data_IF_220981231905
#
_entry.id   IF_220981231905
#
_cell.length_a   1.000
_cell.length_b   1.000
_cell.length_c   1.000
_cell.angle_alpha   90.00
_cell.angle_beta   90.00
_cell.angle_gamma   90.00
#
_symmetry.space_group_name_H-M   'P 1'
#
loop_
_entity.id
_entity.type
_entity.pdbx_description
1 polymer ?
#
# COMPACT_ATOMS: atom_id res chain seq x y z
N UNK A 1 -13.59 -10.50 -1.27
CA UNK A 1 -12.50 -9.94 -2.13
C UNK A 1 -12.62 -8.67 -2.71
N UNK A 2 -12.59 -7.14 -2.08
CA UNK A 2 -12.90 -6.39 -2.91
C UNK A 2 -11.45 -5.74 -3.64
N UNK A 3 -11.42 -5.89 -5.27
CA UNK A 3 -10.28 -5.35 -5.90
C UNK A 3 -10.27 -4.38 -5.80
N UNK A 4 -9.13 -3.78 -5.17
CA UNK A 4 -8.36 -2.14 -5.25
C UNK A 4 -7.90 -2.52 -6.50
N UNK A 5 -8.64 -2.28 -7.54
CA UNK A 5 -7.95 -1.94 -8.85
C UNK A 5 -6.57 -0.35 -8.28
N UNK A 6 -5.96 -0.48 -8.44
CA UNK A 6 -5.14 0.56 -8.07
C UNK A 6 -5.46 1.91 -8.62
N UNK A 7 -5.08 3.04 -7.74
CA UNK A 7 -5.59 4.41 -8.04
C UNK A 7 -5.25 4.98 -9.27
N UNK A 8 -3.92 4.57 -9.66
CA UNK A 8 -3.83 4.96 -11.13
C UNK A 8 -4.39 4.59 -12.49
N UNK A 9 -5.09 3.61 -12.46
CA UNK A 9 -5.35 2.37 -13.65
C UNK A 9 -6.99 3.31 -13.78
N UNK A 10 -7.36 3.71 -12.24
CA UNK A 10 -8.81 4.39 -12.28
C UNK A 10 -8.74 5.73 -12.80
N UNK A 11 -7.58 6.95 -12.45
CA UNK A 11 -7.40 7.45 -12.67
C UNK A 11 -7.23 7.81 -14.51
N UNK A 12 -6.39 6.96 -15.04
CA UNK A 12 -5.91 6.72 -16.43
C UNK A 12 -6.99 6.63 -17.18
N UNK A 13 -8.10 5.95 -17.23
CA UNK A 13 -9.46 5.36 -17.28
C UNK A 13 -10.09 6.69 -17.62
N UNK A 14 -10.26 7.08 -16.29
CA UNK A 14 -11.50 8.38 -16.04
C UNK A 14 -10.72 9.76 -17.24
N UNK A 15 -9.79 9.93 -17.19
CA UNK A 15 -8.76 10.73 -18.46
C UNK A 15 -9.07 10.28 -19.47
N UNK A 16 -8.58 9.03 -20.29
CA UNK A 16 -9.37 8.64 -21.13
C UNK A 16 -10.97 8.85 -21.49
N UNK A 17 -11.80 8.56 -20.76
CA UNK A 17 -13.13 9.31 -20.59
C UNK A 17 -13.12 10.82 -21.19
N UNK A 18 -12.70 11.26 -19.98
CA UNK A 18 -12.91 12.70 -20.59
C UNK A 18 -12.54 13.16 -21.64
N UNK A 19 -11.27 12.83 -22.40
CA UNK A 19 -10.54 13.11 -23.81
C UNK A 19 -11.47 12.90 -24.49
N UNK A 20 -12.35 11.54 -24.67
CA UNK A 20 -12.82 11.25 -25.40
C UNK A 20 -14.47 11.70 -25.50
N UNK A 21 -15.15 11.76 -24.30
CA UNK A 21 -16.26 12.99 -24.17
C UNK A 21 -15.99 14.52 -24.93
N UNK A 22 -14.67 15.37 -24.38
CA UNK A 22 -14.50 16.19 -25.16
C UNK A 22 -14.41 16.56 -26.57
N UNK A 23 -13.52 15.50 -27.19
CA UNK A 23 -13.67 15.12 -29.01
C UNK A 23 -15.19 15.17 -29.19
N UNK A 24 -15.95 14.20 -28.66
CA UNK A 24 -17.05 13.88 -29.25
C UNK A 24 -18.01 15.04 -29.10
N UNK A 25 -17.82 16.39 -27.92
CA UNK A 25 -18.14 17.22 -27.75
C UNK A 25 -18.04 18.06 -28.91
N UNK A 26 -17.32 18.87 -28.85
CA UNK A 26 -16.13 19.25 -30.10
C UNK A 26 -16.59 19.02 -31.45
N UNK A 27 -16.76 17.84 -31.89
CA UNK A 27 -16.87 17.44 -33.00
C UNK A 27 -18.90 17.30 -33.24
N UNK A 28 -19.77 17.29 -32.22
CA UNK A 28 -21.00 17.94 -32.64
C UNK A 28 -21.04 18.87 -32.80
N UNK A 29 -20.55 20.11 -32.25
CA UNK A 29 -20.90 21.98 -32.40
C UNK A 29 -20.13 21.93 -33.42
N UNK A 30 -18.86 21.24 -34.53
CA UNK A 30 -18.64 21.75 -35.36
C UNK A 30 -19.86 21.37 -36.39
N UNK A 31 -20.39 19.70 -36.25
CA UNK A 31 -21.38 19.48 -37.39
C UNK A 31 -22.38 20.04 -37.55
N UNK A 32 -22.85 20.85 -36.40
CA UNK A 32 -23.77 21.57 -36.23
C UNK A 32 -23.69 22.97 -36.56
N UNK A 33 -22.38 23.64 -36.46
CA UNK A 33 -22.33 24.77 -37.17
C UNK A 33 -22.00 24.61 -38.64
N UNK A 34 -21.47 23.57 -39.00
CA UNK A 34 -21.70 23.36 -40.67
C UNK A 34 -22.86 23.09 -41.54
N UNK A 35 -23.58 22.52 -40.71
CA UNK A 35 -24.82 22.54 -41.29
C UNK A 35 -26.33 23.87 -40.76
N UNK A 36 -25.47 24.88 -40.21
CA UNK A 36 -26.60 26.01 -40.49
C UNK A 36 -27.06 26.21 -38.89
N UNK A 37 -26.58 25.91 -37.97
CA UNK A 37 -26.22 26.36 -36.68
C UNK A 37 -27.25 26.43 -35.85
N UNK A 38 -28.60 25.43 -35.84
CA UNK A 38 -29.77 25.06 -34.88
C UNK A 38 -30.63 23.46 -35.69
N UNK A 39 -30.31 23.09 -34.47
CA UNK A 39 -31.37 21.93 -34.36
C UNK A 39 -32.20 22.53 -33.29
N UNK A 40 -33.44 22.33 -34.06
CA UNK A 40 -34.89 22.07 -33.14
C UNK A 40 -35.00 20.58 -32.69
N UNK A 41 -34.59 20.08 -31.70
CA UNK A 41 -34.87 18.75 -31.96
C UNK A 41 -35.26 18.57 -30.06
N UNK A 42 -36.63 18.06 -30.10
CA UNK A 42 -37.34 17.41 -29.24
C UNK A 42 -36.40 16.35 -28.62
N UNK A 43 -35.45 16.02 -27.45
CA UNK A 43 -34.82 15.54 -26.55
C UNK A 43 -35.41 14.49 -26.19
N UNK A 44 -36.72 14.72 -26.01
CA UNK A 44 -37.38 13.81 -24.39
C UNK A 44 -38.87 13.72 -24.79
N UNK A 45 -39.44 12.63 -24.65
CA UNK A 45 -40.83 12.38 -24.85
C UNK A 45 -41.32 11.99 -23.37
N UNK A 46 -42.11 12.75 -23.27
CA UNK A 46 -43.66 12.42 -22.89
C UNK A 46 -44.07 13.32 -21.25
N UNK A 47 -43.36 13.37 -20.75
CA UNK A 47 -43.83 13.72 -19.29
C UNK A 47 -43.72 15.02 -18.77
N UNK A 48 -43.05 16.32 -19.42
CA UNK A 48 -43.27 17.39 -19.01
C UNK A 48 -43.39 18.52 -20.06
N UNK A 49 -44.31 19.47 -19.56
CA UNK A 49 -44.64 20.87 -20.06
C UNK A 49 -43.74 21.29 -21.58
N UNK A 50 -43.87 21.36 -22.94
CA UNK A 50 -42.99 21.02 -24.27
C UNK A 50 -42.04 22.55 -24.15
N UNK A 51 -41.60 23.03 -23.10
CA UNK A 51 -40.03 24.39 -23.46
C UNK A 51 -38.99 23.88 -24.42
N UNK A 52 -39.42 24.28 -26.12
CA UNK A 52 -38.67 23.90 -27.01
C UNK A 52 -37.25 24.35 -26.70
N UNK A 53 -36.17 23.32 -25.98
CA UNK A 53 -35.34 23.82 -25.52
C UNK A 53 -34.46 24.02 -27.08
N UNK A 54 -33.83 25.24 -27.52
CA UNK A 54 -33.08 25.22 -28.72
C UNK A 54 -31.51 25.21 -28.24
N UNK A 55 -31.26 23.97 -28.66
CA UNK A 55 -29.54 23.76 -28.10
C UNK A 55 -29.18 24.46 -30.05
N UNK A 56 -28.10 25.23 -29.59
CA UNK A 56 -27.29 26.11 -30.29
C UNK A 56 -25.93 25.01 -30.38
N UNK A 57 -25.38 25.68 -31.78
CA UNK A 57 -23.80 25.14 -32.00
C UNK A 57 -23.26 25.32 -30.56
N UNK A 58 -23.39 26.44 -30.33
CA UNK A 58 -22.21 26.92 -28.97
C UNK A 58 -22.28 26.28 -27.65
N UNK A 59 -23.33 25.84 -27.06
CA UNK A 59 -23.66 24.75 -26.41
C UNK A 59 -22.45 23.54 -26.07
N UNK A 60 -22.61 22.61 -27.50
CA UNK A 60 -21.81 21.32 -27.35
C UNK A 60 -20.44 22.14 -27.87
N UNK A 61 -19.78 23.14 -28.00
CA UNK A 61 -18.17 23.74 -28.37
C UNK A 61 -18.34 23.96 -27.04
N UNK A 62 -18.78 24.86 -26.04
CA UNK A 62 -18.52 25.07 -24.60
C UNK A 62 -18.34 24.10 -23.91
N UNK A 63 -18.89 23.13 -23.93
CA UNK A 63 -19.05 21.65 -23.09
C UNK A 63 -17.70 20.72 -23.41
N UNK A 64 -17.48 20.33 -24.79
CA UNK A 64 -15.90 20.06 -24.63
C UNK A 64 -15.06 21.04 -24.34
N UNK A 65 -15.15 22.68 -24.63
CA UNK A 65 -14.08 23.28 -24.28
C UNK A 65 -13.58 23.38 -23.00
N UNK A 66 -14.80 23.53 -22.19
CA UNK A 66 -14.81 22.55 -20.72
C UNK A 66 -14.21 21.62 -19.88
N UNK A 67 -14.58 20.32 -20.73
CA UNK A 67 -13.79 19.09 -20.38
C UNK A 67 -12.16 19.27 -20.72
N UNK A 68 -11.90 20.22 -22.00
CA UNK A 68 -10.59 20.15 -22.48
C UNK A 68 -9.71 20.70 -21.44
N UNK A 69 -10.36 21.93 -21.07
CA UNK A 69 -9.62 22.49 -20.02
C UNK A 69 -9.35 22.07 -18.87
N UNK A 70 -10.30 21.04 -17.97
CA UNK A 70 -10.39 20.50 -16.77
C UNK A 70 -8.87 18.88 -17.26
N UNK A 71 -9.73 18.47 -18.61
CA UNK A 71 -8.37 18.24 -18.52
C UNK A 71 -6.76 18.16 -18.67
N UNK A 72 -6.67 20.05 -19.22
CA UNK A 72 -5.56 20.05 -19.16
C UNK A 72 -4.64 20.59 -18.14
N UNK A 73 -6.23 20.74 -16.83
CA UNK A 73 -5.65 21.26 -15.44
C UNK A 73 -5.11 19.92 -14.68
N UNK A 74 -5.83 18.69 -14.95
CA UNK A 74 -5.52 17.83 -14.27
C UNK A 74 -4.44 16.82 -14.54
N UNK A 75 -3.76 17.21 -16.47
CA UNK A 75 -2.40 17.04 -16.65
C UNK A 75 -1.43 17.75 -15.63
N UNK A 76 -1.21 19.16 -15.54
CA UNK A 76 -0.68 19.95 -15.19
C UNK A 76 -0.68 19.93 -13.53
N UNK A 77 -1.96 20.01 -13.38
CA UNK A 77 -1.85 19.58 -11.52
C UNK A 77 -1.44 18.46 -11.06
N UNK A 78 -1.31 17.27 -12.01
CA UNK A 78 -0.70 16.08 -11.15
C UNK A 78 1.49 15.91 -11.80
N UNK A 79 1.34 17.18 -11.48
CA UNK A 79 2.78 17.83 -11.53
C UNK A 79 3.16 16.74 -10.00
N UNK A 80 3.22 15.59 -9.93
CA UNK A 80 3.78 15.12 -8.61
C UNK A 80 5.07 15.55 -8.08
N UNK A 81 4.36 16.93 -6.96
CA UNK A 81 5.57 17.25 -5.88
C UNK A 81 6.34 16.00 -5.73
N UNK A 82 7.74 16.21 -6.22
CA UNK A 82 8.23 15.21 -5.55
C UNK A 82 8.75 15.17 -4.17
N UNK A 83 7.81 13.69 -3.54
CA UNK A 83 8.13 13.56 -2.26
C UNK A 83 9.44 13.77 -1.10
N UNK A 84 9.63 14.44 -0.03
CA UNK A 84 10.85 14.25 0.06
C UNK A 84 11.24 12.48 0.62
N UNK A 85 12.73 12.40 1.32
CA UNK A 85 12.83 11.22 1.05
C UNK A 85 12.04 10.94 2.46
N UNK A 86 11.89 11.53 3.87
CA UNK A 86 11.39 11.70 4.84
C UNK A 86 9.35 10.94 4.62
N UNK A 87 8.79 11.91 3.34
CA UNK A 87 7.37 11.22 3.00
C UNK A 87 7.27 10.03 1.87
N UNK A 88 8.22 10.03 1.99
CA UNK A 88 8.60 8.32 1.18
C UNK A 88 8.47 7.41 1.75
N UNK A 89 9.63 7.67 3.28
CA UNK A 89 9.46 6.78 4.36
C UNK A 89 8.35 6.44 4.57
N UNK A 90 7.18 8.04 5.28
CA UNK A 90 5.85 7.52 5.87
C UNK A 90 4.98 7.21 5.52
N UNK A 91 4.79 7.42 4.15
CA UNK A 91 4.19 6.54 3.08
C UNK A 91 4.87 4.77 3.21
N UNK A 92 5.49 4.58 2.78
CA UNK A 92 6.10 3.25 2.63
C UNK A 92 5.47 2.86 4.58
N UNK A 93 5.90 3.05 5.59
CA UNK A 93 5.60 2.99 6.84
C UNK A 93 3.91 3.16 7.24
N UNK A 94 3.14 3.64 6.65
CA UNK A 94 1.57 3.69 6.64
C UNK A 94 1.38 2.19 5.65
N UNK A 95 1.65 2.36 4.43
CA UNK A 95 1.26 1.03 3.64
C UNK A 95 1.09 -0.29 4.29
N UNK A 96 2.78 -0.58 4.94
CA UNK A 96 2.98 -1.87 5.46
C UNK A 96 1.82 -1.77 7.00
N UNK A 97 2.15 -0.89 7.70
CA UNK A 97 0.94 -0.77 9.10
C UNK A 97 -0.51 -0.83 8.34
N UNK A 98 -1.33 -0.40 7.24
CA UNK A 98 -2.27 -1.02 6.99
C UNK A 98 -2.51 -2.09 6.04
N UNK A 99 -1.73 -2.96 5.44
CA UNK A 99 -1.55 -4.25 5.17
C UNK A 99 -1.56 -4.97 6.59
N UNK A 100 -0.82 -4.63 7.54
CA UNK A 100 -0.49 -5.82 8.79
C UNK A 100 -1.94 -5.26 9.63
N UNK A 101 -2.49 -4.54 9.69
CA UNK A 101 -3.94 -4.21 10.23
C UNK A 101 -4.79 -4.91 10.10
N UNK A 102 -5.36 -5.13 8.37
CA UNK A 102 -5.96 -6.09 7.64
C UNK A 102 -5.97 -7.44 7.88
N UNK A 103 -4.50 -7.79 8.22
CA UNK A 103 -4.66 -9.37 8.73
C UNK A 103 -4.58 -9.27 10.45
N UNK A 104 -4.71 -7.95 10.94
CA UNK A 104 -5.24 -8.49 12.40
C UNK A 104 -4.14 -8.17 13.30
N UNK A 105 -2.94 -7.48 13.03
CA UNK A 105 -1.53 -6.90 13.75
C UNK A 105 -2.42 -6.09 14.38
N UNK A 106 -1.66 -5.82 15.52
CA UNK A 106 -1.97 -4.27 16.45
C UNK A 106 -0.09 -3.68 16.12
N UNK A 107 0.20 -2.39 16.27
CA UNK A 107 1.02 -1.53 15.95
C UNK A 107 1.27 -1.10 17.30
N UNK A 108 2.90 -1.49 17.90
CA UNK A 108 3.73 0.11 18.65
C UNK A 108 5.07 0.59 18.29
N UNK A 109 5.44 1.69 17.72
CA UNK A 109 6.41 2.24 17.04
C UNK A 109 6.65 1.32 15.76
N UNK A 110 7.72 0.55 15.69
CA UNK A 110 8.18 -0.41 14.14
C UNK A 110 8.12 -1.69 14.26
N UNK A 111 7.22 -1.92 15.62
CA UNK A 111 6.80 -3.51 15.92
C UNK A 111 5.40 -3.50 15.59
N UNK A 112 4.80 -5.06 15.02
CA UNK A 112 3.77 -5.21 14.70
C UNK A 112 3.51 -6.64 15.43
N UNK A 113 2.16 -6.86 16.04
CA UNK A 113 2.18 -7.88 16.70
C UNK A 113 0.60 -8.68 16.80
N UNK A 114 0.50 -10.15 16.43
CA UNK A 114 -1.32 -10.45 16.38
C UNK A 114 -0.79 -11.81 17.16
N UNK A 115 -2.01 -11.91 17.89
CA UNK A 115 -2.05 -13.37 18.98
C UNK A 115 -2.83 -13.90 18.32
N UNK A 116 -2.68 -15.96 18.17
CA UNK A 116 -3.44 -16.63 17.50
C UNK A 116 -3.13 -17.84 18.46
N UNK A 117 -4.44 -17.71 19.14
CA UNK A 117 -4.32 -18.93 20.12
C UNK A 117 -3.28 -18.71 21.19
N UNK A 118 -2.61 -19.65 21.01
CA UNK A 118 -1.69 -20.01 22.19
C UNK A 118 -0.23 -19.14 21.43
N UNK A 119 -0.01 -19.35 20.55
CA UNK A 119 1.51 -18.45 19.43
C UNK A 119 1.10 -16.87 19.35
N UNK A 120 2.27 -16.47 18.78
CA UNK A 120 1.68 -15.02 18.62
C UNK A 120 2.83 -14.78 17.30
N UNK A 121 2.13 -13.86 16.40
CA UNK A 121 3.37 -13.59 15.14
C UNK A 121 3.66 -12.04 15.23
N UNK A 122 4.96 -11.74 15.22
CA UNK A 122 5.86 -10.81 15.47
C UNK A 122 6.05 -10.42 14.05
N UNK A 123 6.15 -9.01 13.65
CA UNK A 123 6.96 -8.32 12.20
C UNK A 123 7.55 -6.96 13.33
N UNK A 124 8.94 -7.16 12.49
CA UNK A 124 9.56 -5.57 13.22
C UNK A 124 10.16 -5.27 11.63
N UNK A 125 9.79 -3.61 11.54
CA UNK A 125 10.72 -2.90 10.67
C UNK A 125 11.67 -2.46 11.37
N UNK A 126 13.27 -2.69 11.20
CA UNK A 126 14.27 -2.82 11.53
C UNK A 126 15.41 -1.45 10.32
N UNK A 127 15.00 -0.48 10.89
CA UNK A 127 15.50 0.75 10.57
C UNK A 127 17.35 0.21 10.46
N UNK A 128 18.13 0.78 9.29
CA UNK A 128 19.75 1.00 9.20
C UNK A 128 20.04 2.07 10.47
N UNK A 129 20.98 2.00 10.79
CA UNK A 129 22.11 2.40 11.67
C UNK A 129 22.39 3.73 10.89
N UNK A 130 23.17 3.35 9.35
CA UNK A 130 23.66 4.77 8.50
C UNK A 130 22.30 5.69 8.05
N UNK A 131 21.19 5.04 8.35
CA UNK A 131 20.14 5.74 7.71
C UNK A 131 20.39 7.50 8.39
N UNK A 132 19.85 8.06 6.91
CA UNK A 132 20.40 9.60 7.18
C UNK A 132 19.31 10.25 6.49
N UNK A 133 18.84 12.01 5.63
CA UNK A 133 18.23 12.64 5.37
C UNK A 133 17.78 12.58 4.01
N UNK A 134 18.89 11.83 3.33
CA UNK A 134 19.20 11.43 1.69
C UNK A 134 19.21 10.17 1.38
N UNK A 135 18.96 9.10 2.33
CA UNK A 135 18.78 7.44 2.05
C UNK A 135 18.14 7.32 3.49
N UNK A 136 17.33 6.27 3.45
CA UNK A 136 16.64 5.32 3.97
C UNK A 136 16.50 4.26 3.52
N UNK A 137 17.36 3.31 4.68
CA UNK A 137 17.18 1.48 4.75
C UNK A 137 16.80 0.98 5.86
N UNK A 138 15.87 0.08 5.10
CA UNK A 138 15.38 -0.70 6.47
C UNK A 138 14.81 -2.25 6.04
N UNK A 139 14.76 -2.91 7.04
CA UNK A 139 14.65 -4.75 6.38
C UNK A 139 13.44 -5.19 7.51
N UNK A 140 12.84 -6.00 7.07
CA UNK A 140 11.67 -6.95 7.91
C UNK A 140 12.16 -8.01 8.77
N UNK A 141 11.93 -8.27 10.16
CA UNK A 141 12.20 -9.41 10.44
C UNK A 141 10.63 -9.84 11.48
N UNK A 142 10.31 -11.29 11.15
CA UNK A 142 9.63 -11.91 11.41
C UNK A 142 9.85 -13.02 13.00
N UNK A 143 9.05 -13.13 13.68
CA UNK A 143 9.05 -13.90 14.71
C UNK A 143 7.74 -14.76 15.15
N UNK A 144 8.31 -16.01 15.55
CA UNK A 144 6.53 -16.78 15.98
C UNK A 144 6.98 -17.05 17.84
N UNK A 145 6.29 -16.64 18.80
CA UNK A 145 6.12 -16.45 20.15
C UNK A 145 5.26 -17.20 20.66
N UNK A 146 5.60 -17.82 21.76
CA UNK A 146 4.77 -18.83 22.85
C UNK A 146 5.16 -18.51 23.87
N UNK A 147 4.23 -18.09 24.81
CA UNK A 147 4.46 -17.99 26.22
C UNK A 147 5.18 -19.03 26.40
N UNK A 148 5.00 -20.50 26.22
CA UNK A 148 5.75 -21.19 27.06
C UNK A 148 7.56 -21.46 27.11
N UNK A 149 7.89 -20.60 25.63
CA UNK A 149 9.80 -20.12 25.31
C UNK A 149 9.67 -19.32 25.81
N UNK A 150 8.86 -17.97 26.26
CA UNK A 150 8.86 -16.85 26.59
C UNK A 150 9.37 -16.85 28.63
N UNK A 151 8.59 -18.13 28.69
CA UNK A 151 9.05 -18.70 30.69
C UNK A 151 9.97 -19.21 30.88
N UNK A 152 10.44 -19.66 30.17
CA UNK A 152 11.51 -20.78 29.80
C UNK A 152 12.51 -19.88 29.44
N UNK A 153 12.89 -18.79 28.88
CA UNK A 153 13.96 -18.23 28.25
C UNK A 153 14.24 -16.80 28.75
N UNK A 154 13.26 -16.06 29.06
CA UNK A 154 13.22 -14.78 29.46
C UNK A 154 12.45 -14.27 30.60
N UNK A 155 11.80 -14.77 31.29
CA UNK A 155 11.44 -14.80 32.85
C UNK A 155 12.60 -15.47 34.07
N UNK A 156 13.55 -14.51 33.75
CA UNK A 156 15.12 -14.60 34.50
C UNK A 156 14.27 -14.47 35.99
N UNK A 157 12.62 -13.94 36.36
CA UNK A 157 12.74 -13.39 37.78
C UNK A 157 11.72 -14.48 38.28
N UNK A 158 10.86 -15.31 36.96
CA UNK A 158 10.23 -16.60 37.39
C UNK A 158 8.72 -15.77 37.82
N UNK A 159 8.48 -15.07 37.54
CA UNK A 159 7.62 -13.88 37.52
C UNK A 159 6.36 -14.99 37.33
N UNK A 160 6.31 -14.89 35.97
CA UNK A 160 4.95 -16.08 35.03
C UNK A 160 4.53 -14.96 34.66
N UNK A 161 4.99 -13.49 33.98
CA UNK A 161 4.41 -12.62 33.99
C UNK A 161 4.81 -12.51 32.35
N UNK A 162 3.62 -12.76 31.13
CA UNK A 162 3.57 -12.62 29.97
C UNK A 162 3.83 -11.34 28.79
N UNK A 163 4.64 -10.97 28.25
CA UNK A 163 4.57 -9.77 27.31
C UNK A 163 3.01 -9.64 26.79
N UNK A 164 2.25 -8.30 27.01
CA UNK A 164 1.20 -8.30 26.43
C UNK A 164 1.52 -7.99 24.52
N UNK A 165 2.46 -8.08 24.75
CA UNK A 165 3.11 -6.77 22.93
C UNK A 165 4.12 -7.55 22.94
N UNK A 166 4.71 -9.36 23.07
CA UNK A 166 5.93 -9.15 22.88
C UNK A 166 6.71 -8.79 21.13
N UNK A 167 8.02 -8.60 20.94
CA UNK A 167 9.00 -8.13 20.32
C UNK A 167 9.50 -9.15 19.55
N UNK A 168 9.86 -9.24 18.23
CA UNK A 168 10.53 -10.42 17.13
C UNK A 168 11.40 -11.23 17.74
N UNK A 169 12.35 -10.14 18.37
CA UNK A 169 13.54 -10.88 19.73
C UNK A 169 13.03 -11.18 20.87
N UNK A 170 11.41 -11.55 21.18
CA UNK A 170 11.28 -12.49 22.07
C UNK A 170 10.47 -13.56 22.01
N UNK A 171 10.62 -13.80 20.53
CA UNK A 171 10.19 -15.07 19.63
C UNK A 171 11.10 -16.41 19.90
N UNK A 172 10.17 -17.57 19.91
CA UNK A 172 10.98 -18.91 19.50
C UNK A 172 11.84 -18.96 18.73
N UNK A 173 11.10 -18.30 17.44
CA UNK A 173 11.39 -18.48 15.82
C UNK A 173 12.14 -17.10 15.17
N UNK A 174 12.78 -16.87 15.09
CA UNK A 174 13.17 -15.52 14.38
C UNK A 174 13.80 -15.53 13.04
N UNK A 175 13.43 -14.87 11.89
CA UNK A 175 13.98 -14.88 10.81
C UNK A 175 13.99 -13.31 10.52
N UNK A 176 14.77 -13.01 9.17
CA UNK A 176 14.84 -11.86 8.85
C UNK A 176 13.95 -12.53 7.48
N UNK A 177 13.22 -11.32 6.54
CA UNK A 177 12.77 -11.50 5.47
C UNK A 177 13.64 -12.20 4.26
N UNK A 178 15.19 -11.80 4.26
CA UNK A 178 16.07 -12.04 3.10
C UNK A 178 16.46 -14.27 3.76
N UNK A 179 16.08 -14.40 5.06
CA UNK A 179 16.20 -15.82 5.27
C UNK A 179 14.55 -17.14 4.08
N UNK A 180 13.38 -16.01 3.98
CA UNK A 180 12.26 -16.35 3.65
C UNK A 180 12.46 -15.84 2.27
N UNK A 181 13.12 -15.28 1.70
CA UNK A 181 13.34 -15.35 0.39
C UNK A 181 14.10 -16.75 -0.67
N UNK A 182 13.74 -17.14 -1.60
CA UNK A 182 14.45 -18.45 -2.33
C UNK A 182 15.90 -18.19 -2.41
N UNK A 183 16.29 -17.04 -2.47
CA UNK A 183 17.57 -16.18 -2.72
C UNK A 183 18.57 -16.49 -1.64
N UNK A 184 18.16 -16.51 -0.65
CA UNK A 184 18.85 -16.28 0.80
C UNK A 184 19.02 -14.83 0.99
N UNK A 185 19.47 -14.13 -0.20
CA UNK A 185 20.32 -13.07 -0.13
C UNK A 185 20.27 -11.82 0.61
N UNK A 186 20.97 -10.86 1.33
CA UNK A 186 20.69 -10.07 2.53
C UNK A 186 19.84 -9.03 1.94
N UNK A 187 18.41 -8.69 1.93
CA UNK A 187 17.93 -8.04 1.65
C UNK A 187 17.29 -6.36 2.21
N UNK A 188 17.27 -5.26 1.81
CA UNK A 188 17.29 -4.12 2.18
C UNK A 188 16.56 -3.22 1.32
N UNK A 189 15.36 -2.85 1.41
CA UNK A 189 14.79 -2.08 1.18
C UNK A 189 15.40 -0.41 1.16
N UNK A 190 15.57 0.00 -0.05
CA UNK A 190 16.20 1.42 0.31
C UNK A 190 14.99 2.50 -0.67
N UNK A 191 15.12 3.61 0.34
CA UNK A 191 14.20 5.18 0.09
C UNK A 191 15.42 6.27 -0.03
N UNK A 192 15.02 6.85 -1.47
CA UNK A 192 16.00 8.07 -1.37
C UNK A 192 15.15 8.91 -2.80
N UNK A 193 16.19 9.97 -3.00
CA UNK A 193 15.26 10.90 -3.62
C UNK A 193 14.52 10.03 -4.91
N UNK A 194 15.55 9.30 -5.54
CA UNK A 194 15.51 9.10 -6.71
C UNK A 194 13.94 7.54 -7.02
N UNK A 195 14.08 7.18 -5.77
CA UNK A 195 13.22 5.62 -5.41
C UNK A 195 11.85 6.22 -6.25
N UNK A 196 11.54 4.91 -6.88
CA UNK A 196 9.83 5.14 -7.21
C UNK A 196 8.92 4.14 -6.69
N UNK A 197 8.29 5.29 -5.47
CA UNK A 197 7.61 4.18 -4.17
C UNK A 197 6.47 3.35 -4.72
N UNK A 198 6.24 3.52 -6.17
CA UNK A 198 5.08 2.50 -6.55
C UNK A 198 5.88 1.15 -6.63
N UNK A 199 6.77 1.40 -7.11
CA UNK A 199 7.62 0.00 -7.41
C UNK A 199 8.10 -0.44 -6.34
N UNK A 200 8.52 0.25 -5.11
CA UNK A 200 9.07 -0.42 -4.38
C UNK A 200 8.33 -0.71 -3.25
N UNK A 201 6.99 -0.48 -3.46
CA UNK A 201 5.80 -0.93 -2.57
C UNK A 201 5.11 -2.05 -2.90
N UNK A 202 4.71 -2.37 -4.54
CA UNK A 202 4.71 -3.52 -5.15
C UNK A 202 5.56 -4.76 -4.61
N UNK A 203 6.79 -4.03 -5.05
CA UNK A 203 8.28 -5.50 -4.18
C UNK A 203 7.55 -6.12 -2.87
N UNK A 204 7.65 -4.69 -2.01
CA UNK A 204 7.23 -5.32 -0.64
C UNK A 204 6.30 -6.00 -0.37
N UNK A 205 5.07 -5.47 -1.39
CA UNK A 205 3.63 -5.74 -0.91
C UNK A 205 3.56 -7.43 -1.44
N UNK A 206 4.30 -7.66 -2.13
CA UNK A 206 4.48 -9.03 -3.00
C UNK A 206 5.54 -10.18 -1.55
N UNK A 207 6.70 -9.29 -1.02
CA UNK A 207 7.12 -9.60 0.14
C UNK A 207 6.45 -10.50 1.29
N UNK A 208 5.79 -9.24 1.68
CA UNK A 208 4.43 -9.63 2.42
C UNK A 208 3.67 -10.63 2.30
N UNK A 209 3.32 -10.36 0.87
CA UNK A 209 2.17 -11.83 0.65
C UNK A 209 2.71 -13.29 0.56
N UNK A 210 3.57 -12.96 -0.57
CA UNK A 210 4.24 -14.79 -0.82
C UNK A 210 4.94 -15.42 0.56
N UNK A 211 6.19 -14.58 1.12
CA UNK A 211 6.59 -15.24 2.51
C UNK A 211 6.38 -14.84 3.54
N UNK A 212 5.93 -14.03 4.03
CA UNK A 212 5.85 -12.96 5.72
C UNK A 212 4.60 -13.95 5.91
N UNK A 213 3.76 -13.87 4.71
CA UNK A 213 2.05 -14.32 5.54
C UNK A 213 2.01 -15.95 5.57
N UNK A 214 2.42 -16.68 4.25
CA UNK A 214 2.61 -17.98 4.37
C UNK A 214 3.56 -18.58 5.80
N UNK A 215 4.63 -18.07 5.75
CA UNK A 215 5.47 -18.41 7.04
C UNK A 215 5.07 -18.21 8.37
N UNK A 216 4.05 -17.45 8.66
CA UNK A 216 2.65 -17.39 9.51
C UNK A 216 1.95 -18.19 9.97
N UNK A 217 1.45 -18.76 8.43
CA UNK A 217 0.19 -19.68 8.20
C UNK A 217 1.14 -21.07 8.26
N UNK A 218 1.90 -21.01 8.30
CA UNK A 218 2.93 -22.65 8.55
C UNK A 218 2.69 -23.08 10.41
N UNK A 219 2.84 -22.52 11.20
CA UNK A 219 2.71 -22.34 12.41
C UNK A 219 1.46 -21.95 12.96
N UNK A 220 0.70 -22.79 13.52
CA UNK A 220 -1.09 -22.79 13.37
C UNK A 220 -0.63 -23.05 15.62
N UNK A 221 0.06 -24.01 15.94
CA UNK A 221 0.28 -24.64 17.41
C UNK A 221 1.50 -24.60 17.89
N UNK A 222 1.73 -24.66 19.34
CA UNK A 222 2.38 -24.71 19.99
C UNK A 222 3.74 -25.85 19.56
N UNK A 223 3.19 -26.79 19.07
CA UNK A 223 3.80 -28.11 18.65
C UNK A 223 4.33 -27.96 17.38
N UNK A 224 4.28 -26.54 16.73
CA UNK A 224 4.78 -26.56 15.41
C UNK A 224 6.00 -25.47 15.35
N UNK A 225 6.20 -25.36 16.80
CA UNK A 225 7.11 -24.62 16.89
C UNK A 225 8.41 -25.28 17.83
N UNK A 226 9.64 -25.49 17.12
CA UNK A 226 10.86 -26.10 17.70
C UNK A 226 11.69 -24.77 17.52
N UNK A 227 11.81 -24.34 18.81
CA UNK A 227 12.67 -23.52 18.72
C UNK A 227 14.43 -23.61 17.93
N UNK A 228 14.52 -22.48 17.26
CA UNK A 228 15.54 -22.30 16.17
C UNK A 228 17.18 -22.67 17.37
N UNK A 229 17.70 -23.82 17.50
CA UNK A 229 18.88 -24.11 18.45
C UNK A 229 19.82 -23.13 18.22
N UNK A 230 20.00 -21.87 17.37
CA UNK A 230 21.34 -21.31 16.97
C UNK A 230 21.04 -19.68 17.47
N UNK A 231 20.36 -19.35 18.59
CA UNK A 231 19.96 -18.10 18.86
C UNK A 231 21.22 -17.66 19.78
N UNK A 232 21.60 -18.45 21.00
CA UNK A 232 22.35 -18.30 22.00
C UNK A 232 23.36 -19.09 21.82
N UNK A 233 24.29 -18.32 21.04
CA UNK A 233 26.07 -18.56 21.65
C UNK A 233 25.93 -17.68 22.86
N UNK A 234 26.41 -18.14 23.96
CA UNK A 234 26.41 -17.48 25.37
C UNK A 234 27.86 -16.26 25.30
N UNK A 235 26.98 -15.47 25.04
CA UNK A 235 28.60 -14.62 25.26
C UNK A 235 28.99 -14.60 26.40
N UNK A 236 30.05 -15.37 26.08
CA UNK A 236 31.43 -15.48 26.49
C UNK A 236 32.08 -14.25 27.16
N UNK A 237 32.17 -14.42 28.43
CA UNK A 237 33.06 -13.19 29.62
C UNK A 237 34.64 -12.87 28.86
N UNK A 238 34.79 -12.53 28.61
CA UNK A 238 35.99 -12.20 28.93
C UNK A 238 36.40 -10.57 28.95
#
# INVERSE_FOLDING_TARGET
MKNHLPKERFLRHSMIIMLVCAVILLGIGIFMFIKGGVSSGYIWPRFANPRAVSITWHTPVFAGLLFLLVFICFLFGNKRTKRTVKEKEAFVFDEIKYFLQEKGFRKRGYNFFKKNGEIGYCVNIQNDKCNNNDQVRFTLNVGIFTDVFWLEHFDFKHTGVIPTFPKEYDCAIRKRISELLPDHEDKWYSINAETDIDELWNDLEQDLTEYIVPFFSYYNQVSDVEPDKCIYKEGGKQ
#
